data_IF_211891647005
#
_entry.id   IF_211891647005
#
_cell.length_a   1.000
_cell.length_b   1.000
_cell.length_c   1.000
_cell.angle_alpha   90.00
_cell.angle_beta   90.00
_cell.angle_gamma   90.00
#
_symmetry.space_group_name_H-M   'P 1'
#
loop_
_entity.id
_entity.type
_entity.pdbx_description
1 polymer ?
#
# COMPACT_ATOMS: atom_id res chain seq x y z
N UNK A 1 21.48 54.47 -30.89
CA UNK A 1 20.41 53.04 -30.58
C UNK A 1 20.98 52.20 -29.96
N UNK A 2 21.18 51.68 -28.61
CA UNK A 2 21.68 50.85 -27.66
C UNK A 2 21.03 49.49 -28.01
N UNK A 3 21.18 48.44 -28.83
CA UNK A 3 20.70 46.87 -28.98
C UNK A 3 21.73 46.20 -27.52
N UNK A 4 21.38 46.66 -26.33
CA UNK A 4 21.75 45.55 -25.50
C UNK A 4 20.83 45.16 -24.25
N UNK A 5 19.54 45.06 -23.84
CA UNK A 5 18.77 44.74 -22.79
C UNK A 5 18.41 42.92 -22.93
N UNK A 6 18.06 42.87 -24.23
CA UNK A 6 17.49 41.36 -24.33
C UNK A 6 18.98 40.50 -23.95
N UNK A 7 20.21 39.98 -24.28
CA UNK A 7 21.32 39.36 -24.42
C UNK A 7 21.29 39.15 -22.76
N UNK A 8 21.31 39.99 -22.01
CA UNK A 8 21.87 40.18 -20.38
C UNK A 8 20.50 39.78 -20.01
N UNK A 9 19.37 39.88 -20.19
CA UNK A 9 17.92 39.33 -19.30
C UNK A 9 17.97 37.32 -19.64
N UNK A 10 18.32 37.00 -20.77
CA UNK A 10 18.57 35.87 -20.97
C UNK A 10 19.39 35.21 -20.27
N UNK A 11 20.43 35.85 -20.53
CA UNK A 11 21.83 35.37 -19.35
C UNK A 11 21.70 34.90 -17.91
N UNK A 12 20.69 36.48 -17.62
CA UNK A 12 20.55 36.03 -16.04
C UNK A 12 19.97 35.19 -15.43
N UNK A 13 18.76 34.86 -16.96
CA UNK A 13 17.69 33.94 -16.90
C UNK A 13 17.96 32.66 -16.62
N UNK A 14 18.94 32.09 -18.01
CA UNK A 14 19.67 30.88 -17.84
C UNK A 14 20.16 30.32 -16.12
N UNK A 15 21.43 31.44 -15.75
CA UNK A 15 22.23 31.38 -14.56
C UNK A 15 21.43 31.52 -13.05
N UNK A 16 20.10 31.83 -13.30
CA UNK A 16 19.42 31.39 -12.41
C UNK A 16 18.16 30.30 -12.43
N UNK A 17 18.01 29.70 -13.10
CA UNK A 17 17.91 28.50 -13.83
C UNK A 17 18.76 27.38 -13.75
N UNK A 18 20.06 27.87 -13.15
CA UNK A 18 21.00 26.88 -13.35
C UNK A 18 21.17 26.88 -11.91
N UNK A 19 21.14 27.72 -11.02
CA UNK A 19 21.16 27.57 -9.35
C UNK A 19 19.93 27.17 -9.08
N UNK A 20 18.53 27.00 -9.51
CA UNK A 20 17.90 26.50 -9.06
C UNK A 20 18.07 25.12 -9.56
N UNK A 21 18.46 24.49 -10.01
CA UNK A 21 18.63 23.12 -10.18
C UNK A 21 19.41 22.40 -8.91
N UNK A 22 19.89 22.95 -7.97
CA UNK A 22 20.31 22.95 -6.75
C UNK A 22 19.38 23.46 -5.17
N UNK A 23 18.23 23.07 -5.46
CA UNK A 23 17.94 24.10 -4.47
C UNK A 23 16.68 22.80 -3.68
N UNK A 24 16.93 21.62 -3.82
CA UNK A 24 15.95 20.51 -3.28
C UNK A 24 17.15 18.82 -3.76
N UNK A 25 17.66 19.14 -2.41
CA UNK A 25 18.45 17.66 -2.27
C UNK A 25 17.95 16.81 -1.70
N UNK A 26 17.86 15.74 -2.08
CA UNK A 26 17.26 14.22 -1.70
C UNK A 26 17.94 13.71 -0.20
N UNK A 27 16.65 13.73 0.52
CA UNK A 27 16.87 13.12 2.01
C UNK A 27 16.52 11.67 2.00
N UNK A 28 17.39 11.29 2.67
CA UNK A 28 18.12 9.65 3.28
C UNK A 28 17.32 9.59 4.09
N UNK A 29 16.54 8.34 3.70
CA UNK A 29 16.50 7.01 5.33
C UNK A 29 17.27 7.10 6.13
N UNK A 30 17.02 7.25 7.12
CA UNK A 30 18.23 6.44 7.98
C UNK A 30 18.61 5.55 7.74
N UNK A 31 19.95 5.62 7.47
CA UNK A 31 20.53 4.03 7.86
C UNK A 31 20.61 3.60 9.35
N UNK A 32 20.58 1.85 9.18
CA UNK A 32 21.11 0.95 10.58
C UNK A 32 22.09 0.38 10.06
N UNK A 33 23.05 0.36 11.37
CA UNK A 33 24.56 -0.88 11.31
C UNK A 33 24.32 -2.20 12.27
N UNK A 34 23.22 -2.61 12.34
CA UNK A 34 22.76 -3.89 12.95
C UNK A 34 21.55 -4.12 12.99
N UNK A 35 21.16 -5.64 12.74
CA UNK A 35 19.58 -5.65 12.65
C UNK A 35 18.91 -5.72 13.98
N UNK A 36 18.36 -5.88 14.62
CA UNK A 36 17.83 -6.06 15.66
C UNK A 36 15.99 -6.31 15.40
N UNK A 37 16.16 -7.45 15.57
CA UNK A 37 14.71 -8.36 15.47
C UNK A 37 13.45 -7.84 16.56
N UNK A 38 13.71 -7.08 17.34
CA UNK A 38 13.07 -6.64 18.51
C UNK A 38 12.72 -5.44 18.59
N UNK A 39 13.14 -4.59 17.50
CA UNK A 39 13.20 -3.15 17.24
C UNK A 39 12.30 -2.82 16.11
N UNK A 40 11.49 -1.37 15.96
CA UNK A 40 11.57 -1.08 14.60
C UNK A 40 9.92 -1.64 14.43
N UNK A 41 9.58 -0.76 13.38
CA UNK A 41 7.91 -1.02 12.71
C UNK A 41 7.91 -2.72 12.36
N UNK A 42 7.02 -3.66 13.26
CA UNK A 42 7.26 -4.98 12.48
C UNK A 42 5.94 -5.51 13.18
N UNK A 43 5.63 -6.49 12.57
CA UNK A 43 3.78 -7.17 12.72
C UNK A 43 4.32 -7.90 14.15
N UNK A 44 5.70 -9.49 14.19
CA UNK A 44 5.94 -9.50 15.52
C UNK A 44 5.84 -9.00 16.51
N UNK A 45 6.72 -8.39 16.99
CA UNK A 45 6.71 -7.12 17.93
C UNK A 45 5.62 -6.36 18.25
N UNK A 46 4.80 -5.86 17.86
CA UNK A 46 3.57 -4.96 17.35
C UNK A 46 2.96 -4.99 18.59
N UNK A 47 2.80 -4.34 19.50
CA UNK A 47 2.16 -4.09 20.76
C UNK A 47 0.35 -4.06 20.31
N UNK A 48 -0.01 -4.20 19.10
CA UNK A 48 -1.20 -4.27 18.54
C UNK A 48 -2.12 -5.85 18.97
N UNK A 49 -1.25 -6.88 19.50
CA UNK A 49 -1.90 -7.78 19.31
C UNK A 49 -3.10 -7.50 21.08
N UNK A 50 -4.09 -7.70 21.02
CA UNK A 50 -4.71 -8.34 22.17
C UNK A 50 -4.73 -9.97 22.75
N UNK A 51 -4.14 -10.01 23.85
CA UNK A 51 -4.17 -11.55 24.43
C UNK A 51 -5.10 -12.16 25.02
N UNK A 52 -5.96 -11.47 24.82
CA UNK A 52 -7.54 -11.93 25.21
C UNK A 52 -8.73 -12.53 23.99
N UNK A 53 -7.92 -12.10 22.77
CA UNK A 53 -9.05 -12.69 21.82
C UNK A 53 -8.13 -13.70 21.26
N UNK A 54 -9.05 -15.06 20.53
CA UNK A 54 -8.77 -16.12 19.78
C UNK A 54 -8.91 -15.98 18.37
N UNK A 55 -9.27 -14.52 17.90
CA UNK A 55 -9.81 -14.05 16.67
C UNK A 55 -8.72 -13.00 16.07
N UNK A 56 -8.76 -13.16 14.95
CA UNK A 56 -7.72 -11.96 14.33
C UNK A 56 -8.15 -12.03 13.07
N UNK A 57 -8.30 -10.56 12.64
CA UNK A 57 -9.56 -9.57 11.90
C UNK A 57 -7.73 -9.41 10.77
N UNK A 58 -8.05 -9.48 9.76
CA UNK A 58 -7.57 -8.71 8.50
C UNK A 58 -8.36 -7.86 7.52
N UNK A 59 -7.76 -6.47 7.85
CA UNK A 59 -8.70 -5.61 6.40
C UNK A 59 -7.49 -5.34 5.48
N UNK A 60 -8.21 -5.92 3.94
CA UNK A 60 -7.53 -5.28 2.83
C UNK A 60 -8.40 -4.66 2.13
N UNK A 61 -7.51 -3.28 1.57
CA UNK A 61 -8.27 -2.26 0.35
C UNK A 61 -7.45 -2.11 -0.49
N UNK A 62 -8.24 -2.59 -1.49
CA UNK A 62 -7.35 -1.92 -2.86
C UNK A 62 -7.30 -1.00 -3.32
N UNK A 63 -6.32 -0.96 -4.48
CA UNK A 63 -5.89 0.33 -4.64
C UNK A 63 -7.32 1.02 -5.91
N UNK A 64 -7.26 2.19 -6.34
CA UNK A 64 -8.74 2.59 -7.16
C UNK A 64 -8.67 4.12 -6.55
N UNK A 65 -7.55 5.16 -6.26
CA UNK A 65 -7.93 6.43 -5.77
C UNK A 65 -8.95 6.78 -4.71
N UNK A 66 -9.71 7.71 -5.01
CA UNK A 66 -10.32 8.49 -3.91
C UNK A 66 -11.59 6.99 -3.95
N UNK A 67 -11.76 6.66 -5.08
CA UNK A 67 -13.40 5.50 -5.30
C UNK A 67 -12.93 4.37 -4.21
N UNK A 68 -11.49 3.82 -4.06
CA UNK A 68 -10.98 2.83 -3.31
C UNK A 68 -10.78 3.38 -1.73
N UNK A 69 -10.60 4.75 -1.46
CA UNK A 69 -10.62 4.88 -0.02
C UNK A 69 -12.05 5.25 0.55
N UNK A 70 -12.71 5.81 -0.49
CA UNK A 70 -14.40 5.98 -0.35
C UNK A 70 -15.41 4.79 0.03
N UNK A 71 -15.23 3.69 -0.92
CA UNK A 71 -15.77 2.25 -0.67
C UNK A 71 -15.12 1.41 1.00
N UNK A 72 -13.64 2.00 1.34
CA UNK A 72 -13.11 1.27 1.72
C UNK A 72 -13.85 2.02 3.34
N UNK A 73 -13.84 2.95 3.47
CA UNK A 73 -14.39 4.25 4.31
C UNK A 73 -16.22 3.50 5.25
N UNK A 74 -16.48 3.54 3.66
CA UNK A 74 -17.95 3.05 4.15
C UNK A 74 -18.29 1.64 4.71
N UNK A 75 -17.39 0.67 4.13
CA UNK A 75 -16.94 -0.12 5.17
C UNK A 75 -16.34 -0.32 6.58
N UNK A 76 -15.61 0.86 6.86
CA UNK A 76 -15.45 1.08 8.18
C UNK A 76 -16.61 1.49 8.99
N UNK A 77 -17.35 1.88 8.48
CA UNK A 77 -18.69 2.96 8.83
C UNK A 77 -19.78 1.36 9.49
N UNK A 78 -19.78 0.95 8.83
CA UNK A 78 -20.42 -0.34 8.64
C UNK A 78 -19.91 -1.23 9.81
N UNK A 79 -18.21 -1.58 9.80
CA UNK A 79 -17.83 -2.33 11.28
C UNK A 79 -17.77 -1.34 12.22
N UNK A 80 -18.17 -0.13 12.39
CA UNK A 80 -18.03 0.48 13.25
C UNK A 80 -19.13 0.76 14.48
N UNK A 81 -20.65 0.19 13.61
CA UNK A 81 -22.17 0.27 13.60
C UNK A 81 -22.34 -1.09 14.69
N UNK A 82 -21.35 -2.50 14.30
CA UNK A 82 -21.76 -3.49 14.30
C UNK A 82 -20.76 -3.29 15.64
N UNK A 83 -21.47 -4.44 16.76
CA UNK A 83 -20.97 -4.13 17.91
C UNK A 83 -20.79 -6.08 18.21
N UNK A 84 -19.37 -6.48 19.00
CA UNK A 84 -19.22 -7.62 19.14
C UNK A 84 -18.83 -7.87 20.51
N UNK A 85 -19.36 -8.40 21.06
CA UNK A 85 -18.82 -8.76 22.94
C UNK A 85 -17.66 -9.88 22.91
N UNK A 86 -16.51 -9.24 23.47
CA UNK A 86 -15.11 -10.06 23.51
C UNK A 86 -14.53 -9.90 24.52
N UNK A 87 -14.21 -11.20 25.23
CA UNK A 87 -13.84 -11.03 26.62
C UNK A 87 -14.75 -9.90 27.56
N UNK A 88 -16.40 -10.53 27.56
CA UNK A 88 -17.03 -9.62 28.22
C UNK A 88 -17.37 -8.19 28.11
N UNK A 89 -16.40 -7.52 27.22
CA UNK A 89 -16.63 -5.83 26.93
C UNK A 89 -17.23 -5.89 25.41
N UNK A 90 -17.96 -5.09 24.91
CA UNK A 90 -18.87 -4.56 24.08
C UNK A 90 -17.75 -3.54 23.30
N UNK A 91 -17.65 -3.61 22.11
CA UNK A 91 -16.66 -3.18 21.12
C UNK A 91 -17.02 -2.86 20.02
N UNK A 92 -16.69 -2.02 19.38
CA UNK A 92 -17.12 -2.26 17.91
C UNK A 92 -16.13 -3.27 16.80
N UNK A 93 -17.10 -3.80 15.99
CA UNK A 93 -15.83 -4.45 14.83
C UNK A 93 -14.96 -3.81 14.33
N UNK A 94 -15.05 -2.69 13.96
CA UNK A 94 -13.79 -1.44 13.40
C UNK A 94 -12.77 -1.62 14.39
N UNK A 95 -12.93 -1.85 15.63
CA UNK A 95 -12.03 -1.36 16.82
C UNK A 95 -11.78 -2.78 16.52
N UNK A 96 -12.11 -3.91 16.37
CA UNK A 96 -11.27 -5.26 16.74
C UNK A 96 -10.17 -5.65 15.19
N UNK A 97 -10.27 -4.70 14.48
CA UNK A 97 -9.59 -5.09 13.46
C UNK A 97 -8.13 -5.76 13.73
N UNK A 98 -7.28 -6.22 13.07
CA UNK A 98 -5.72 -6.35 14.10
C UNK A 98 -5.03 -5.93 12.69
N UNK A 99 -4.83 -5.97 11.81
CA UNK A 99 -4.22 -5.86 10.69
C UNK A 99 -5.22 -5.27 9.90
N UNK A 100 -4.28 -4.24 9.06
CA UNK A 100 -5.28 -3.19 7.75
C UNK A 100 -4.17 -3.45 6.56
N UNK A 101 -4.09 -3.97 5.30
CA UNK A 101 -3.30 -3.68 4.39
C UNK A 101 -3.64 -2.62 3.17
N UNK A 102 -2.98 -2.04 2.96
CA UNK A 102 -3.92 -0.71 2.06
C UNK A 102 -2.69 -0.53 0.89
N UNK A 103 -3.20 -0.44 -0.61
CA UNK A 103 -2.77 -0.11 -1.90
C UNK A 103 -3.41 1.20 -2.10
N UNK A 104 -2.83 2.13 -2.48
CA UNK A 104 -2.88 3.05 -3.49
C UNK A 104 -3.81 4.28 -2.76
N UNK A 105 -5.21 4.47 -3.66
CA UNK A 105 -6.17 5.15 -2.60
C UNK A 105 -6.44 4.61 -1.21
N UNK A 106 -6.34 2.88 -1.26
CA UNK A 106 -6.92 2.22 -0.01
C UNK A 106 -5.58 2.57 0.88
N UNK A 107 -4.35 2.74 0.73
CA UNK A 107 -3.14 2.80 1.85
C UNK A 107 -3.34 3.96 2.66
N UNK A 108 -4.32 5.10 1.60
CA UNK A 108 -4.49 6.43 2.23
C UNK A 108 -5.34 6.04 3.65
N UNK A 109 -6.57 5.36 3.19
CA UNK A 109 -7.53 4.96 4.54
C UNK A 109 -6.69 4.37 5.28
N UNK A 110 -5.91 2.93 5.00
CA UNK A 110 -5.11 1.94 5.86
C UNK A 110 -4.56 3.00 7.23
N UNK A 111 -3.79 3.91 6.48
CA UNK A 111 -2.25 4.64 7.34
C UNK A 111 -3.22 6.08 8.19
N UNK A 112 -4.75 5.86 7.80
CA UNK A 112 -5.09 6.89 8.44
C UNK A 112 -6.12 6.16 9.71
N UNK A 113 -6.45 4.93 8.90
CA UNK A 113 -6.88 4.17 10.40
C UNK A 113 -5.85 3.85 11.49
N UNK A 114 -4.73 3.43 10.65
CA UNK A 114 -4.16 2.82 11.72
C UNK A 114 -3.33 4.12 12.58
N UNK A 115 -3.68 5.49 12.35
CA UNK A 115 -3.07 6.68 13.43
C UNK A 115 -3.92 6.96 13.85
N UNK A 116 -5.25 7.07 13.59
CA UNK A 116 -6.06 7.76 14.11
C UNK A 116 -7.47 6.26 14.58
N UNK A 117 -7.60 5.43 14.55
CA UNK A 117 -8.77 4.14 14.95
C UNK A 117 -9.58 4.81 14.74
N UNK A 118 -10.96 4.29 16.25
CA UNK A 118 -12.09 5.07 15.49
C UNK A 118 -12.77 6.69 15.19
N UNK A 119 -11.40 7.68 15.26
CA UNK A 119 -11.78 8.53 15.34
C UNK A 119 -11.34 8.93 13.40
N UNK A 120 -11.09 7.95 12.80
CA UNK A 120 -11.13 7.81 11.28
C UNK A 120 -12.43 8.49 11.02
N UNK A 121 -13.56 7.98 11.64
CA UNK A 121 -15.37 8.15 11.25
C UNK A 121 -15.12 9.66 12.04
N UNK A 122 -15.84 10.77 11.68
CA UNK A 122 -16.18 11.28 10.55
C UNK A 122 -14.79 12.01 9.96
N UNK A 123 -13.31 11.81 10.62
CA UNK A 123 -12.46 13.02 10.53
C UNK A 123 -12.27 13.00 8.96
N UNK A 124 -11.55 11.57 8.46
CA UNK A 124 -11.83 11.53 7.33
C UNK A 124 -12.05 11.66 6.24
N UNK A 125 -13.57 11.40 6.41
CA UNK A 125 -14.59 11.76 5.47
C UNK A 125 -14.38 13.25 5.09
N UNK A 126 -14.02 14.64 5.73
CA UNK A 126 -14.23 15.52 5.73
C UNK A 126 -12.19 15.71 5.53
N UNK A 127 -11.63 15.55 5.51
CA UNK A 127 -9.98 15.42 5.62
C UNK A 127 -9.53 15.26 4.35
N UNK A 128 -10.13 14.52 3.54
CA UNK A 128 -9.52 13.30 1.98
C UNK A 128 -10.81 13.56 1.23
N UNK A 129 -11.86 13.02 1.73
CA UNK A 129 -13.17 12.26 0.74
C UNK A 129 -13.94 13.62 0.05
N UNK A 130 -14.21 14.52 0.55
CA UNK A 130 -14.82 15.85 0.27
C UNK A 130 -13.31 17.05 -0.05
N UNK A 131 -11.92 16.31 -0.19
CA UNK A 131 -11.02 17.22 -0.45
C UNK A 131 -10.84 17.04 -1.73
N UNK A 132 -10.07 18.14 -3.01
CA UNK A 132 -10.28 17.99 -4.61
C UNK A 132 -8.17 17.69 -4.34
N UNK A 133 -8.19 16.87 -4.23
CA UNK A 133 -6.24 16.96 -3.73
C UNK A 133 -5.89 17.14 -5.33
N UNK A 134 -7.13 16.08 -6.15
CA UNK A 134 -6.34 16.42 -7.80
C UNK A 134 -5.41 17.93 -8.20
N UNK A 135 -6.93 18.77 -7.93
CA UNK A 135 -7.02 20.11 -8.02
C UNK A 135 -6.01 21.05 -7.03
N UNK A 136 -5.48 20.02 -5.82
CA UNK A 136 -4.38 20.91 -5.45
C UNK A 136 -3.34 20.49 -5.71
N UNK A 137 -2.65 19.52 -5.86
CA UNK A 137 -1.30 18.71 -6.23
C UNK A 137 -1.42 19.62 -8.08
N UNK A 138 -1.89 19.66 -8.59
CA UNK A 138 -2.17 20.50 -9.82
C UNK A 138 -1.65 21.91 -10.01
N UNK A 139 -2.40 22.65 -8.83
CA UNK A 139 -2.43 24.11 -8.45
C UNK A 139 -1.02 23.95 -7.71
N UNK A 140 -0.22 23.12 -7.19
CA UNK A 140 1.14 23.06 -6.23
C UNK A 140 2.06 22.97 -7.68
N UNK A 141 2.31 22.21 -8.48
CA UNK A 141 2.82 21.79 -9.33
C UNK A 141 3.09 23.06 -10.23
N UNK A 142 1.85 24.26 -10.48
CA UNK A 142 2.45 25.37 -11.43
C UNK A 142 2.77 26.13 -10.38
N UNK A 143 2.48 26.57 -9.08
CA UNK A 143 2.77 27.54 -8.32
C UNK A 143 4.04 28.05 -8.48
N UNK A 144 4.38 29.40 -8.48
CA UNK A 144 5.86 30.07 -8.56
C UNK A 144 7.15 29.31 -7.95
N UNK A 145 6.55 29.02 -7.06
CA UNK A 145 7.37 28.13 -5.49
C UNK A 145 8.06 26.81 -5.97
N UNK A 146 7.27 25.91 -6.82
CA UNK A 146 7.40 24.73 -6.98
C UNK A 146 7.99 24.60 -8.40
N UNK A 147 7.49 25.18 -9.48
CA UNK A 147 8.34 25.30 -10.15
C UNK A 147 10.05 25.54 -10.73
N UNK A 148 10.86 25.60 -9.48
CA UNK A 148 12.09 25.72 -9.49
C UNK A 148 12.28 24.17 -9.00
N UNK A 149 11.27 23.77 -7.95
CA UNK A 149 11.87 22.70 -7.26
C UNK A 149 11.28 21.29 -7.72
N UNK A 150 10.55 21.22 -8.91
CA UNK A 150 10.59 20.77 -9.93
C UNK A 150 10.99 20.40 -11.02
N UNK A 151 12.11 21.66 -11.18
CA UNK A 151 13.42 21.01 -11.92
C UNK A 151 14.59 20.46 -11.55
N UNK A 152 14.60 20.46 -10.21
CA UNK A 152 15.49 19.38 -9.75
C UNK A 152 15.08 18.01 -9.92
N UNK A 153 16.17 17.50 -10.69
CA UNK A 153 16.42 15.65 -10.67
C UNK A 153 16.25 15.00 -9.43
N UNK A 154 16.03 15.50 -8.62
CA UNK A 154 15.75 14.85 -6.99
C UNK A 154 14.33 15.49 -6.14
N UNK A 155 13.53 15.83 -7.07
CA UNK A 155 11.97 16.15 -6.28
C UNK A 155 11.26 15.97 -7.68
N UNK A 156 10.33 15.36 -7.32
CA UNK A 156 8.99 15.26 -8.26
C UNK A 156 7.33 15.48 -7.50
N UNK A 157 6.41 15.21 -8.75
CA UNK A 157 5.25 15.20 -8.27
C UNK A 157 5.05 13.90 -7.82
N UNK A 158 5.63 13.29 -7.12
CA UNK A 158 5.52 11.98 -5.70
C UNK A 158 5.38 13.01 -4.66
N UNK A 159 6.28 13.76 -4.79
CA UNK A 159 7.03 14.49 -3.17
C UNK A 159 5.92 16.05 -3.01
N UNK A 160 5.31 16.04 -4.12
CA UNK A 160 4.03 17.23 -4.09
C UNK A 160 2.89 16.56 -3.21
N UNK A 161 2.58 15.28 -3.83
CA UNK A 161 1.58 14.46 -3.82
C UNK A 161 1.91 13.91 -2.30
N UNK A 162 2.83 13.56 -1.72
CA UNK A 162 3.70 13.49 -0.28
C UNK A 162 3.36 14.87 0.86
N UNK A 163 3.63 15.71 0.19
CA UNK A 163 3.45 17.22 0.74
C UNK A 163 1.92 17.71 1.21
N UNK A 164 0.94 17.09 0.42
CA UNK A 164 -0.69 17.61 0.03
C UNK A 164 -0.91 16.01 1.19
N UNK A 165 -0.66 14.70 1.39
CA UNK A 165 -0.40 13.93 2.69
C UNK A 165 -0.88 14.53 3.89
N UNK A 166 0.64 15.24 4.02
CA UNK A 166 1.57 15.75 5.66
C UNK A 166 0.60 17.04 5.58
N UNK A 167 -0.03 17.82 4.74
CA UNK A 167 -0.62 18.76 5.25
C UNK A 167 -2.16 18.28 5.40
N UNK A 168 -2.85 17.94 4.93
CA UNK A 168 -4.18 17.24 4.95
C UNK A 168 -4.70 16.42 6.21
N UNK A 169 -4.00 14.99 6.18
CA UNK A 169 -3.86 13.90 6.68
C UNK A 169 -2.60 13.87 7.49
N UNK A 170 -1.73 13.34 7.69
CA UNK A 170 -1.09 12.92 8.47
C UNK A 170 0.16 13.81 9.43
N UNK A 171 0.07 14.80 9.25
CA UNK A 171 1.27 16.14 9.91
C UNK A 171 2.56 15.30 9.49
N UNK A 172 3.26 15.51 10.15
CA UNK A 172 4.44 14.86 10.47
C UNK A 172 5.00 13.55 11.00
N UNK A 173 3.75 12.74 10.87
CA UNK A 173 3.81 12.03 11.61
C UNK A 173 4.76 10.81 10.53
N UNK A 174 5.21 9.53 11.74
CA UNK A 174 6.47 8.46 10.88
C UNK A 174 5.85 7.25 11.29
N UNK A 175 6.29 6.25 10.89
CA UNK A 175 6.13 4.87 10.99
C UNK A 175 6.66 4.99 13.08
N UNK A 176 7.93 5.53 13.32
CA UNK A 176 7.41 5.20 14.90
C UNK A 176 6.69 5.71 15.77
N UNK A 177 6.01 6.86 15.27
CA UNK A 177 4.52 7.84 15.70
C UNK A 177 3.33 6.29 15.91
N UNK A 178 3.53 6.04 14.40
CA UNK A 178 2.21 4.38 14.22
C UNK A 178 2.61 3.28 15.13
N UNK A 179 4.00 3.20 15.41
CA UNK A 179 4.15 2.14 16.33
C UNK A 179 3.83 2.65 17.90
N UNK A 180 4.23 3.95 18.40
CA UNK A 180 4.70 4.01 19.75
C UNK A 180 2.70 4.96 19.96
N UNK A 181 2.15 5.16 19.23
CA UNK A 181 0.78 6.10 19.48
C UNK A 181 0.16 5.84 18.28
N UNK A 182 0.13 5.21 17.99
CA UNK A 182 -1.09 4.34 16.39
C UNK A 182 -2.31 4.00 17.17
N UNK A 183 -3.82 4.43 17.47
CA UNK A 183 -4.82 3.89 17.72
C UNK A 183 -5.44 2.85 16.88
N UNK A 184 -4.97 2.57 15.72
CA UNK A 184 -6.11 1.70 15.15
C UNK A 184 -5.22 0.35 14.68
N UNK A 185 -5.68 -0.32 13.95
CA UNK A 185 -4.02 -1.87 13.59
C UNK A 185 -3.10 -1.77 13.26
N UNK A 186 -2.37 -2.37 13.12
CA UNK A 186 -1.14 -2.44 12.20
C UNK A 186 -1.54 -2.36 11.20
N UNK A 187 -0.67 -1.10 10.18
CA UNK A 187 -0.68 -0.93 8.39
C UNK A 187 0.14 -1.55 8.04
N UNK A 188 0.11 -2.36 7.19
CA UNK A 188 1.18 -2.54 5.81
C UNK A 188 0.75 -1.88 4.48
N UNK A 189 1.53 -0.83 4.06
CA UNK A 189 1.23 0.10 2.84
C UNK A 189 2.28 -0.73 2.27
N UNK A 190 1.85 -1.08 0.68
CA UNK A 190 2.13 -1.39 -0.04
C UNK A 190 2.49 -0.77 -1.51
N UNK A 191 3.73 -0.79 -2.06
CA UNK A 191 4.37 -0.23 -3.30
C UNK A 191 4.65 -1.02 -3.94
N UNK A 192 5.32 -0.41 -5.36
CA UNK A 192 5.96 -1.75 -6.77
C UNK A 192 7.28 -0.90 -6.44
N UNK A 193 8.45 -1.89 -6.46
CA UNK A 193 9.73 -1.22 -6.73
C UNK A 193 9.60 -1.64 -8.24
N UNK A 194 10.06 -0.01 -8.98
CA UNK A 194 9.92 -0.13 -10.73
C UNK A 194 11.50 -0.89 -11.36
N UNK A 195 12.43 -1.05 -10.54
CA UNK A 195 13.42 -1.99 -11.04
C UNK A 195 13.59 -2.69 -10.67
N UNK A 196 13.10 -3.96 -9.63
CA UNK A 196 12.87 -5.21 -9.45
C UNK A 196 11.81 -5.56 -10.03
N UNK A 197 10.67 -5.12 -10.34
CA UNK A 197 8.99 -5.40 -10.36
C UNK A 197 8.75 -5.75 -9.36
N UNK A 198 8.85 -5.81 -8.24
CA UNK A 198 7.94 -6.36 -7.23
C UNK A 198 7.54 -5.61 -6.23
N UNK A 199 6.72 -6.24 -5.61
CA UNK A 199 5.99 -5.74 -4.22
C UNK A 199 7.44 -5.03 -3.03
N UNK A 200 6.78 -3.71 -2.42
CA UNK A 200 7.47 -3.69 -1.04
C UNK A 200 6.41 -2.95 -0.57
N UNK A 201 6.62 -3.88 0.59
CA UNK A 201 5.54 -3.55 2.11
C UNK A 201 6.62 -2.82 2.98
N UNK A 202 5.83 -1.55 3.26
CA UNK A 202 6.83 -0.27 4.43
C UNK A 202 6.32 -1.17 5.87
N UNK A 203 7.05 -2.40 5.99
CA UNK A 203 7.78 -3.03 7.69
C UNK A 203 8.90 -2.80 7.35
N UNK A 204 9.28 -3.02 8.51
CA UNK A 204 10.80 -3.50 8.79
C UNK A 204 11.32 -4.69 8.44
N UNK A 205 11.07 -5.81 8.34
CA UNK A 205 11.30 -6.79 7.76
C UNK A 205 11.69 -6.37 5.98
N UNK A 206 10.82 -5.74 5.69
CA UNK A 206 11.09 -5.28 3.82
C UNK A 206 12.75 -4.20 3.94
N UNK A 207 12.64 -3.50 5.05
CA UNK A 207 13.40 -2.99 5.06
C UNK A 207 14.91 -2.88 5.73
N UNK A 208 15.08 -3.90 6.37
CA UNK A 208 16.23 -4.71 6.72
C UNK A 208 17.56 -5.35 6.00
N UNK A 209 16.84 -5.54 4.92
CA UNK A 209 17.50 -5.82 3.99
C UNK A 209 18.41 -4.92 3.06
N UNK A 210 17.58 -3.63 3.01
CA UNK A 210 18.27 -2.43 2.97
C UNK A 210 19.19 -1.78 3.90
N UNK A 211 18.84 -2.03 4.99
CA UNK A 211 19.95 -1.74 6.29
C UNK A 211 19.64 -0.13 6.29
N UNK A 212 18.00 -0.14 6.17
CA UNK A 212 17.64 1.52 7.05
C UNK A 212 16.48 1.37 7.58
N UNK A 213 16.78 2.37 8.61
CA UNK A 213 15.16 2.43 9.58
C UNK A 213 13.95 2.86 9.25
N UNK A 214 13.31 2.38 9.13
CA UNK A 214 11.95 2.58 8.91
C UNK A 214 11.16 3.26 9.63
N UNK A 215 11.25 3.26 10.98
CA UNK A 215 10.74 3.89 12.21
C UNK A 215 10.76 5.69 11.71
N UNK A 216 11.98 6.12 11.32
CA UNK A 216 11.73 7.65 10.86
C UNK A 216 11.05 7.76 9.65
N UNK A 217 10.66 7.30 8.64
CA UNK A 217 10.06 7.77 7.28
C UNK A 217 8.56 7.86 7.65
N UNK A 218 8.53 9.34 6.86
CA UNK A 218 7.25 9.44 7.07
C UNK A 218 6.27 8.87 6.34
N UNK A 219 4.79 8.34 7.50
CA UNK A 219 3.64 7.68 6.61
C UNK A 219 3.72 8.45 5.44
N UNK A 220 3.26 9.72 5.29
CA UNK A 220 2.63 10.56 3.70
C UNK A 220 3.85 10.08 3.02
N UNK A 221 5.27 9.90 3.21
CA UNK A 221 6.30 9.27 1.97
C UNK A 221 5.54 8.08 1.58
N UNK A 222 5.69 7.10 2.54
CA UNK A 222 4.75 5.30 2.30
C UNK A 222 3.61 5.33 1.20
N UNK A 223 2.59 6.01 1.71
CA UNK A 223 1.28 6.52 0.82
C UNK A 223 1.56 7.03 -0.18
N UNK A 224 2.39 7.90 -0.22
CA UNK A 224 2.43 8.53 -1.35
C UNK A 224 3.55 7.93 -2.61
N UNK A 225 4.59 6.93 -2.11
CA UNK A 225 4.91 5.97 -3.03
C UNK A 225 4.15 4.46 -3.42
N UNK A 226 3.22 4.57 -2.53
CA UNK A 226 1.86 3.55 -2.98
C UNK A 226 0.78 3.95 -4.18
N UNK A 227 0.62 5.52 -4.16
CA UNK A 227 -0.10 6.15 -4.57
C UNK A 227 0.18 7.16 -6.18
N UNK A 228 1.89 6.77 -6.41
CA UNK A 228 2.24 6.99 -7.74
C UNK A 228 1.87 6.61 -8.69
N UNK A 229 0.94 6.99 -9.11
CA UNK A 229 0.42 6.09 -10.54
C UNK A 229 1.14 6.91 -11.91
N UNK A 230 1.62 5.51 -12.36
CA UNK A 230 2.61 6.17 -14.01
C UNK A 230 2.10 7.10 -14.59
N UNK A 231 2.93 7.89 -14.91
CA UNK A 231 2.36 9.24 -16.03
C UNK A 231 1.81 10.55 -14.98
N UNK A 232 1.11 10.17 -13.99
CA UNK A 232 0.25 10.68 -13.60
C UNK A 232 1.41 11.91 -12.18
N UNK A 233 1.84 11.08 -11.45
CA UNK A 233 2.56 10.86 -10.38
C UNK A 233 4.73 11.10 -10.75
N UNK A 234 5.80 11.42 -10.36
CA UNK A 234 6.88 10.84 -10.58
C UNK A 234 6.97 9.53 -9.46
N UNK A 235 7.84 8.97 -9.56
CA UNK A 235 8.01 7.73 -8.73
C UNK A 235 8.91 8.49 -7.53
N UNK A 236 8.40 7.76 -6.16
CA UNK A 236 9.47 8.03 -4.31
C UNK A 236 10.78 7.42 -5.10
N UNK A 237 11.41 8.20 -4.39
CA UNK A 237 12.73 7.27 -4.70
C UNK A 237 13.37 7.19 -3.14
N UNK A 238 13.54 5.54 -2.64
CA UNK A 238 14.47 5.84 -1.20
C UNK A 238 15.83 5.73 -1.57
N UNK A 239 16.55 5.53 -0.77
CA UNK A 239 18.27 5.27 -0.57
C UNK A 239 18.51 3.76 -0.58
N UNK A 240 19.59 2.91 -0.86
CA UNK A 240 19.79 1.91 -0.53
C UNK A 240 20.88 1.90 0.30
N UNK A 241 20.89 0.71 1.76
CA UNK A 241 22.44 0.82 2.13
C UNK A 241 22.82 -0.83 2.39
N UNK A 242 22.08 -1.49 1.95
CA UNK A 242 22.18 -3.06 2.01
C UNK A 242 23.80 -3.46 1.52
N UNK A 243 23.66 -4.48 2.71
CA UNK A 243 24.93 -5.00 2.38
C UNK A 243 26.14 -4.72 3.96
N UNK A 244 25.35 -3.30 4.16
CA UNK A 244 26.01 -2.47 5.76
C UNK A 244 25.82 -2.67 7.11
N UNK A 245 25.10 -3.65 7.09
CA UNK A 245 24.19 -4.29 8.46
C UNK A 245 24.26 -5.70 9.38
N UNK A 246 25.14 -6.25 8.34
CA UNK A 246 24.84 -7.76 8.67
C UNK A 246 23.47 -8.26 7.94
N UNK A 247 22.68 -8.22 7.57
CA UNK A 247 21.41 -8.96 7.05
C UNK A 247 21.53 -10.35 6.73
N UNK A 248 21.14 -11.48 7.59
CA UNK A 248 21.06 -12.61 7.57
C UNK A 248 19.11 -12.82 7.29
N UNK A 249 19.14 -13.75 6.19
CA UNK A 249 17.57 -14.67 6.52
C UNK A 249 17.29 -14.88 7.19
N UNK A 250 15.88 -14.61 7.79
CA UNK A 250 15.40 -15.28 9.18
C UNK A 250 16.08 -16.36 9.09
N UNK A 251 16.30 -17.36 10.33
CA UNK A 251 16.29 -19.02 10.27
C UNK A 251 15.08 -19.96 10.13
N UNK A 252 14.25 -19.36 10.20
CA UNK A 252 12.96 -20.11 9.64
C UNK A 252 12.98 -20.18 8.39
N UNK A 253 13.13 -19.37 7.53
CA UNK A 253 13.71 -19.01 6.09
C UNK A 253 15.20 -19.99 5.38
N UNK A 254 15.74 -19.95 6.31
CA UNK A 254 16.87 -21.23 5.90
C UNK A 254 16.67 -22.59 6.15
N UNK A 255 16.04 -22.73 6.66
CA UNK A 255 15.59 -24.00 6.71
C UNK A 255 15.50 -24.91 5.17
N UNK A 256 16.37 -25.97 5.20
CA UNK A 256 17.43 -26.31 4.12
C UNK A 256 16.68 -27.76 3.91
N UNK A 257 15.67 -27.86 4.97
CA UNK A 257 15.37 -29.32 4.89
C UNK A 257 13.53 -30.05 4.05
N UNK A 258 13.33 -28.79 3.70
CA UNK A 258 12.58 -29.55 2.85
C UNK A 258 12.39 -29.35 1.16
N UNK A 259 13.41 -30.01 1.30
CA UNK A 259 14.32 -30.84 -0.25
C UNK A 259 13.15 -31.25 -1.38
N UNK A 260 12.29 -31.75 0.00
CA UNK A 260 11.04 -33.00 -1.05
C UNK A 260 9.86 -32.28 -2.14
N UNK A 261 9.81 -30.66 -2.19
CA UNK A 261 8.40 -30.52 -2.76
C UNK A 261 9.13 -29.25 -3.58
N UNK A 262 9.52 -29.59 -5.14
CA UNK A 262 9.99 -28.47 -5.94
C UNK A 262 9.42 -27.16 -6.06
N UNK A 263 8.09 -27.30 -5.97
CA UNK A 263 7.21 -25.95 -6.13
C UNK A 263 7.13 -25.03 -5.06
N UNK A 264 7.41 -25.70 -3.67
CA UNK A 264 7.93 -24.86 -2.61
C UNK A 264 9.27 -24.05 -2.92
N UNK A 265 10.18 -24.74 -3.57
CA UNK A 265 11.57 -24.28 -3.71
C UNK A 265 11.51 -23.18 -4.26
N UNK A 266 10.61 -23.01 -5.58
CA UNK A 266 10.70 -22.07 -6.33
C UNK A 266 10.02 -20.69 -5.61
N UNK A 267 9.18 -21.15 -5.34
CA UNK A 267 8.44 -19.29 -4.24
C UNK A 267 9.31 -18.84 -3.35
N UNK A 268 10.28 -19.97 -2.57
CA UNK A 268 11.57 -19.86 -1.40
C UNK A 268 12.63 -19.27 -2.23
N UNK A 269 13.32 -19.83 -3.65
CA UNK A 269 14.29 -19.06 -3.88
C UNK A 269 13.71 -17.34 -4.79
N UNK A 270 12.50 -17.89 -5.07
CA UNK A 270 11.93 -15.81 -5.45
C UNK A 270 11.78 -14.86 -4.13
N UNK A 271 11.55 -15.20 -3.38
CA UNK A 271 11.78 -14.62 -1.55
C UNK A 271 13.13 -14.39 -1.60
N UNK A 272 13.90 -15.30 -1.50
CA UNK A 272 15.33 -14.94 -0.92
C UNK A 272 15.99 -14.07 -2.17
N UNK A 273 15.58 -14.43 -3.79
CA UNK A 273 16.35 -13.89 -4.89
C UNK A 273 15.44 -11.93 -4.30
N UNK A 274 14.37 -11.86 -3.85
CA UNK A 274 14.19 -10.88 -3.53
C UNK A 274 14.80 -9.68 -2.38
N UNK A 275 15.77 -10.35 -1.57
CA UNK A 275 15.72 -9.90 -0.73
C UNK A 275 17.14 -9.62 -1.33
N UNK A 276 17.70 -10.35 -1.75
CA UNK A 276 19.09 -10.35 -2.12
C UNK A 276 19.39 -9.02 -3.22
N UNK A 277 18.06 -9.22 -3.43
CA UNK A 277 18.39 -7.82 -4.69
C UNK A 277 18.29 -6.54 -3.43
N UNK A 278 17.42 -6.18 -2.22
CA UNK A 278 17.74 -4.97 -1.52
C UNK A 278 19.00 -5.14 -0.68
N UNK A 279 19.61 -6.16 -0.49
CA UNK A 279 21.22 -6.20 -0.07
C UNK A 279 22.45 -5.84 -0.66
N UNK A 280 22.29 -5.77 -1.51
CA UNK A 280 23.04 -5.37 -3.03
C UNK A 280 23.19 -3.93 -3.14
N UNK A 281 23.35 -2.94 -2.62
CA UNK A 281 23.47 -1.48 -2.48
C UNK A 281 24.97 -0.52 -2.98
N UNK A 282 26.18 -1.32 -3.38
CA UNK A 282 26.47 -0.96 -4.62
C UNK A 282 25.88 -1.19 -6.20
N UNK A 283 25.23 -2.16 -6.88
CA UNK A 283 24.60 -2.40 -7.81
C UNK A 283 22.77 -1.42 -7.51
N UNK A 284 22.78 -1.80 -6.25
CA UNK A 284 21.48 -0.33 -6.22
C UNK A 284 21.44 0.39 -5.29
N UNK A 285 21.75 1.43 -5.27
CA UNK A 285 22.13 2.54 -4.06
C UNK A 285 21.51 2.91 -4.03
N UNK A 286 19.85 3.07 -5.29
CA UNK A 286 18.26 3.87 -5.00
C UNK A 286 17.70 2.76 -5.12
N UNK A 287 16.30 3.17 -4.85
CA UNK A 287 14.74 2.12 -4.90
C UNK A 287 14.09 3.57 -5.25
N UNK A 288 13.28 2.85 -6.69
CA UNK A 288 12.63 4.02 -7.20
C UNK A 288 10.71 3.31 -7.29
N UNK A 289 10.04 3.74 -5.96
CA UNK A 289 8.80 3.09 -6.13
C UNK A 289 7.38 4.02 -6.63
N UNK A 290 6.62 3.12 -7.23
CA UNK A 290 5.51 3.17 -7.95
C UNK A 290 4.36 2.61 -7.38
N UNK A 291 3.38 3.05 -8.21
CA UNK A 291 1.57 3.08 -7.71
C UNK A 291 2.13 0.92 -7.16
N UNK A 292 1.38 0.64 -5.87
CA UNK A 292 1.58 -0.61 -5.22
C UNK A 292 0.34 -1.62 -5.96
N UNK A 293 -0.74 -1.55 -7.03
CA UNK A 293 -1.40 -1.55 -7.67
C UNK A 293 -0.76 -2.79 -8.85
N UNK A 294 0.06 -2.20 -9.59
CA UNK A 294 0.73 -2.42 -9.98
C UNK A 294 1.33 -4.26 -9.96
N UNK A 295 1.53 -4.15 -8.97
CA UNK A 295 2.18 -5.53 -8.08
C UNK A 295 1.54 -6.19 -7.32
N UNK A 296 0.19 -6.35 -6.61
CA UNK A 296 -0.39 -6.25 -5.95
C UNK A 296 -1.94 -5.47 -5.52
N UNK A 297 -2.69 -4.98 -6.21
CA UNK A 297 -3.65 -4.40 -6.09
C UNK A 297 -4.58 -4.57 -5.10
N UNK A 298 -4.77 -5.96 -4.57
CA UNK A 298 -5.40 -6.15 -3.27
C UNK A 298 -4.91 -5.80 -2.37
N UNK A 299 -3.02 -6.10 -1.78
CA UNK A 299 -2.35 -6.62 -0.85
C UNK A 299 -2.60 -8.11 -0.53
N UNK A 300 -2.84 -8.76 -1.25
CA UNK A 300 -3.09 -10.12 -0.65
C UNK A 300 -2.09 -11.11 -0.90
N UNK A 301 -1.63 -10.55 -1.80
CA UNK A 301 -0.16 -11.85 -2.18
C UNK A 301 1.05 -12.00 -1.23
N UNK A 302 0.96 -10.72 -0.33
CA UNK A 302 1.85 -11.05 0.73
C UNK A 302 1.29 -11.88 2.04
N UNK A 303 0.20 -12.52 2.12
CA UNK A 303 -0.98 -13.71 2.62
C UNK A 303 -0.55 -14.76 1.50
N UNK A 304 -0.34 -14.59 0.66
CA UNK A 304 -0.43 -16.14 -0.82
C UNK A 304 0.74 -16.10 -0.11
N UNK A 305 1.84 -15.84 -0.45
CA UNK A 305 3.65 -16.18 -0.41
C UNK A 305 3.91 -16.67 1.27
N UNK A 306 3.09 -16.71 2.09
CA UNK A 306 3.44 -16.69 3.17
C UNK A 306 3.07 -17.89 3.47
N UNK A 307 1.54 -18.30 2.99
CA UNK A 307 0.86 -19.31 2.63
C UNK A 307 1.59 -20.78 2.11
N UNK A 308 2.32 -20.32 1.05
CA UNK A 308 3.22 -21.31 0.15
C UNK A 308 4.60 -21.36 -0.10
N UNK A 309 5.24 -20.42 0.92
CA UNK A 309 6.94 -20.48 1.87
C UNK A 309 6.36 -21.55 3.16
N UNK A 310 5.76 -21.38 3.60
CA UNK A 310 5.75 -22.31 4.55
C UNK A 310 4.82 -23.33 5.27
N UNK A 311 5.37 -24.58 5.18
CA UNK A 311 4.55 -25.96 5.56
C UNK A 311 3.40 -25.79 6.12
N UNK A 312 2.26 -26.45 6.05
CA UNK A 312 0.86 -26.26 6.35
C UNK A 312 1.09 -26.25 7.92
N UNK A 313 2.10 -27.19 8.72
CA UNK A 313 2.16 -27.60 10.27
C UNK A 313 2.79 -26.35 11.07
N UNK A 314 3.88 -25.51 9.75
CA UNK A 314 4.48 -24.81 10.60
C UNK A 314 3.55 -23.44 10.58
N UNK A 315 2.80 -23.13 9.81
CA UNK A 315 1.94 -21.94 9.90
C UNK A 315 0.56 -22.35 10.79
N UNK A 316 0.53 -23.01 10.99
CA UNK A 316 -0.27 -24.41 11.68
C UNK A 316 0.03 -23.88 13.44
N UNK A 317 1.52 -24.28 13.49
CA UNK A 317 2.02 -23.31 14.79
C UNK A 317 2.44 -22.58 15.57
N UNK A 318 2.50 -21.46 14.45
CA UNK A 318 2.97 -20.22 14.51
C UNK A 318 0.93 -19.56 14.80
N UNK A 319 -0.02 -20.53 14.05
CA UNK A 319 -1.08 -19.55 14.54
C UNK A 319 -1.52 -19.74 15.92
N UNK A 320 -1.07 -21.09 16.29
CA UNK A 320 -1.73 -21.75 17.70
C UNK A 320 -0.73 -20.99 18.72
N UNK A 321 0.66 -20.47 18.77
CA UNK A 321 2.13 -20.32 19.49
C UNK A 321 0.83 -19.05 19.91
N UNK A 322 -0.17 -18.10 19.06
CA UNK A 322 -0.72 -17.13 19.18
C UNK A 322 -1.77 -17.15 19.82
N UNK A 323 -2.14 -18.44 20.41
CA UNK A 323 -3.41 -18.65 20.66
C UNK A 323 -5.05 -18.05 19.80
N UNK A 324 -4.70 -18.51 18.83
CA UNK A 324 -5.47 -17.87 17.38
C UNK A 324 -6.22 -19.22 16.94
N UNK A 325 -7.80 -18.64 16.84
CA UNK A 325 -8.77 -19.77 16.17
C UNK A 325 -9.84 -19.88 15.47
N UNK A 326 -9.63 -18.39 15.18
CA UNK A 326 -10.57 -17.65 13.90
C UNK A 326 -9.66 -16.42 13.48
N UNK A 327 -9.44 -17.01 11.92
CA UNK A 327 -9.03 -15.81 11.04
C UNK A 327 -9.59 -15.52 10.28
N UNK A 328 -10.03 -14.12 10.47
CA UNK A 328 -10.83 -13.60 9.46
C UNK A 328 -10.08 -12.50 8.21
N UNK A 329 -10.07 -13.00 6.52
CA UNK A 329 -9.88 -12.01 5.94
C UNK A 329 -11.16 -11.31 5.14
N UNK A 330 -11.33 -9.88 5.11
CA UNK A 330 -12.08 -9.14 4.73
C UNK A 330 -11.70 -8.28 3.59
N UNK A 331 -11.63 -8.63 2.59
CA UNK A 331 -11.14 -7.86 1.40
C UNK A 331 -11.99 -6.79 0.45
N UNK A 332 -11.43 -6.09 0.51
CA UNK A 332 -12.18 -4.17 -0.40
C UNK A 332 -11.80 -3.75 -1.63
N UNK A 333 -12.34 -4.77 -2.49
CA UNK A 333 -12.07 -4.12 -3.82
C UNK A 333 -12.69 -3.52 -4.70
N UNK A 334 -12.47 -2.05 -4.51
CA UNK A 334 -12.69 -1.15 -5.31
C UNK A 334 -12.94 -0.87 -6.96
N UNK A 335 -12.27 -2.01 -7.33
CA UNK A 335 -12.07 -2.16 -9.35
C UNK A 335 -13.38 -1.93 -10.02
N UNK A 336 -13.10 -0.80 -10.45
CA UNK A 336 -14.17 -0.68 -11.80
C UNK A 336 -14.05 -1.82 -12.94
N UNK A 337 -15.53 -1.51 -13.98
CA UNK A 337 -15.27 -1.84 -15.23
C UNK A 337 -14.18 -1.30 -15.86
N UNK A 338 -13.62 -2.09 -16.79
CA UNK A 338 -12.68 -1.76 -17.80
C UNK A 338 -13.87 -0.75 -19.08
N UNK A 339 -13.47 0.56 -18.86
CA UNK A 339 -14.40 0.89 -20.24
C UNK A 339 -14.48 0.37 -21.49
N UNK A 340 -15.77 -0.16 -21.62
CA UNK A 340 -16.18 -0.46 -23.31
C UNK A 340 -16.58 0.85 -24.08
N UNK A 341 -16.00 1.68 -23.82
CA UNK A 341 -16.30 3.34 -24.97
C UNK A 341 -15.74 3.11 -25.81
N UNK A 342 -14.16 2.67 -25.74
CA UNK A 342 -13.16 2.22 -27.16
C UNK A 342 -14.07 1.40 -28.15
N UNK A 343 -14.49 0.69 -27.53
CA UNK A 343 -15.50 -0.35 -28.49
C UNK A 343 -16.90 0.07 -29.18
N UNK A 344 -17.54 1.69 -29.38
CA UNK A 344 -18.58 2.17 -29.72
C UNK A 344 -18.61 2.14 -30.94
N UNK A 345 -16.96 2.72 -31.24
CA UNK A 345 -16.86 3.23 -32.59
C UNK A 345 -15.70 2.64 -33.38
N UNK A 346 -15.59 2.40 -34.25
CA UNK A 346 -14.40 2.23 -35.73
C UNK A 346 -13.24 2.77 -35.07
N UNK A 347 -13.24 4.26 -34.44
CA UNK A 347 -12.01 5.49 -34.30
C UNK A 347 -11.01 4.19 -33.73
N UNK A 348 -10.02 4.50 -33.78
CA UNK A 348 -8.21 4.26 -33.08
C UNK A 348 -8.63 4.57 -31.85
N UNK A 349 -8.41 3.83 -30.43
CA UNK A 349 -8.44 4.47 -29.55
C UNK A 349 -7.13 5.21 -29.02
N UNK A 350 -7.65 6.59 -28.50
CA UNK A 350 -5.81 7.34 -28.39
C UNK A 350 -5.10 6.85 -27.35
N UNK A 351 -4.06 7.40 -27.48
CA UNK A 351 -2.89 6.98 -26.73
C UNK A 351 -2.99 6.79 -25.14
N UNK A 352 -3.77 8.22 -24.70
CA UNK A 352 -4.24 7.77 -23.14
C UNK A 352 -4.85 6.66 -22.73
N UNK A 353 -5.88 6.28 -23.54
CA UNK A 353 -6.68 5.09 -23.46
C UNK A 353 -6.02 3.77 -23.68
N UNK A 354 -5.07 3.61 -24.46
CA UNK A 354 -4.25 2.26 -24.88
C UNK A 354 -3.51 2.24 -23.45
N UNK A 355 -2.52 2.97 -22.53
CA UNK A 355 -1.59 3.35 -21.94
C UNK A 355 -2.55 3.00 -20.58
N UNK A 356 -3.88 3.32 -20.70
CA UNK A 356 -4.89 3.13 -19.23
C UNK A 356 -5.05 1.62 -19.69
N UNK A 357 -5.58 0.91 -20.68
CA UNK A 357 -5.40 -0.12 -20.96
C UNK A 357 -4.40 -1.58 -20.54
N UNK A 358 -3.31 -1.09 -21.34
CA UNK A 358 -1.98 -1.87 -20.46
C UNK A 358 -1.87 -1.94 -19.01
N UNK A 359 -1.77 -0.52 -18.02
CA UNK A 359 -1.77 -0.50 -17.01
C UNK A 359 -2.58 -1.40 -15.92
N UNK A 360 -4.17 -1.31 -16.42
CA UNK A 360 -5.44 -1.67 -15.74
C UNK A 360 -6.02 -3.50 -16.13
N UNK A 361 -5.61 -3.88 -17.55
CA UNK A 361 -5.59 -5.01 -17.97
C UNK A 361 -4.83 -6.26 -16.90
N UNK A 362 -3.75 -6.29 -17.14
CA UNK A 362 -2.97 -6.71 -16.03
C UNK A 362 -3.29 -7.16 -14.76
N UNK A 363 -3.36 -5.59 -13.90
CA UNK A 363 -4.06 -5.35 -12.88
C UNK A 363 -5.15 -5.74 -12.31
N UNK A 364 -6.02 -5.79 -13.08
CA UNK A 364 -7.29 -7.04 -13.69
C UNK A 364 -7.25 -8.29 -13.29
N UNK A 365 -6.42 -8.97 -14.24
CA UNK A 365 -6.16 -10.14 -14.11
C UNK A 365 -5.64 -11.07 -13.27
N UNK A 366 -4.57 -9.93 -12.17
CA UNK A 366 -3.66 -10.68 -11.75
C UNK A 366 -4.63 -10.52 -10.17
N UNK A 367 -5.56 -9.42 -10.14
CA UNK A 367 -6.97 -9.76 -8.90
C UNK A 367 -7.46 -10.67 -8.68
N UNK A 368 -8.36 -11.22 -9.84
CA UNK A 368 -8.96 -11.91 -10.07
C UNK A 368 -8.47 -13.53 -9.77
N UNK A 369 -6.74 -13.46 -10.27
CA UNK A 369 -6.34 -14.36 -9.80
C UNK A 369 -5.97 -15.01 -8.08
N UNK A 370 -5.31 -14.06 -7.48
CA UNK A 370 -5.27 -13.47 -6.07
C UNK A 370 -6.73 -14.16 -5.34
N UNK A 371 -7.74 -13.56 -5.76
CA UNK A 371 -8.86 -13.84 -5.20
C UNK A 371 -9.36 -15.36 -5.30
N UNK A 372 -9.00 -15.56 -6.29
CA UNK A 372 -9.76 -17.26 -6.71
C UNK A 372 -8.62 -17.92 -5.68
N UNK A 373 -7.22 -17.87 -5.98
CA UNK A 373 -6.29 -18.83 -5.19
C UNK A 373 -6.52 -18.81 -3.55
N UNK A 374 -6.91 -17.36 -3.42
CA UNK A 374 -6.97 -16.84 -1.65
C UNK A 374 -8.39 -17.86 -1.20
N UNK A 375 -9.65 -17.84 -1.97
CA UNK A 375 -10.68 -18.72 -1.83
C UNK A 375 -10.09 -20.12 -1.98
N UNK A 376 -9.72 -20.95 -2.68
CA UNK A 376 -9.37 -22.03 -2.77
C UNK A 376 -8.45 -22.56 -1.59
N UNK A 377 -7.19 -21.48 -1.18
CA UNK A 377 -6.53 -21.93 0.17
C UNK A 377 -7.40 -22.09 1.22
N UNK A 378 -8.30 -20.72 1.75
CA UNK A 378 -9.31 -21.17 2.97
C UNK A 378 -10.32 -22.40 2.58
N UNK A 379 -10.82 -22.96 1.44
CA UNK A 379 -11.52 -23.87 1.43
C UNK A 379 -10.68 -25.05 1.74
N UNK A 380 -9.80 -25.21 1.47
CA UNK A 380 -8.89 -26.08 1.33
C UNK A 380 -8.50 -26.33 2.93
N UNK A 381 -8.28 -25.46 3.89
CA UNK A 381 -7.72 -25.26 5.01
C UNK A 381 -8.45 -25.52 5.65
N UNK A 382 -10.08 -25.09 5.52
CA UNK A 382 -11.18 -25.54 6.62
C UNK A 382 -11.77 -27.29 6.47
N UNK A 383 -11.54 -27.59 4.93
CA UNK A 383 -11.78 -28.88 4.85
C UNK A 383 -10.36 -30.22 5.72
N UNK A 384 -9.21 -29.63 5.70
CA UNK A 384 -8.19 -30.32 6.40
C UNK A 384 -8.13 -30.28 8.06
N UNK A 385 -9.03 -28.82 8.55
CA UNK A 385 -9.16 -28.34 9.88
C UNK A 385 -10.63 -29.71 10.50
N UNK A 386 -11.47 -29.76 9.48
CA UNK A 386 -12.51 -30.44 9.50
C UNK A 386 -12.39 -31.82 10.13
N UNK A 387 -11.37 -32.25 9.19
CA UNK A 387 -10.53 -33.54 9.49
C UNK A 387 -9.82 -34.11 10.43
N UNK A 388 -9.06 -33.13 10.91
CA UNK A 388 -7.64 -33.42 11.91
C UNK A 388 -8.50 -33.02 13.23
N UNK A 389 -9.80 -32.11 13.28
CA UNK A 389 -10.01 -31.69 14.61
C UNK A 389 -9.79 -30.55 15.30
N UNK A 390 -8.65 -29.84 14.46
CA UNK A 390 -7.93 -28.54 14.85
C UNK A 390 -8.09 -27.81 15.23
N UNK A 391 -9.59 -27.25 15.18
CA UNK A 391 -10.48 -26.03 15.51
C UNK A 391 -9.74 -24.19 15.34
N UNK A 392 -9.06 -24.63 14.20
CA UNK A 392 -8.50 -23.23 13.99
C UNK A 392 -9.72 -23.14 12.74
N UNK A 393 -9.86 -21.95 12.16
CA UNK A 393 -11.24 -21.43 11.10
C UNK A 393 -10.82 -20.37 10.82
N UNK A 394 -11.00 -20.25 9.02
CA UNK A 394 -10.42 -19.10 8.12
C UNK A 394 -12.35 -19.33 7.34
N UNK A 395 -12.01 -17.60 7.36
CA UNK A 395 -13.35 -17.20 6.86
C UNK A 395 -12.95 -15.86 5.86
N UNK A 396 -13.41 -16.39 4.68
CA UNK A 396 -12.94 -14.76 4.12
C UNK A 396 -14.17 -14.24 3.10
N UNK A 397 -14.32 -12.94 3.46
CA UNK A 397 -15.13 -11.93 3.01
C UNK A 397 -14.87 -11.21 2.01
N UNK A 398 -15.51 -11.43 0.51
CA UNK A 398 -15.25 -10.61 -0.44
C UNK A 398 -15.79 -9.52 -0.86
N UNK A 399 -15.73 -8.62 -0.61
CA UNK A 399 -16.36 -7.41 -0.95
C UNK A 399 -16.18 -6.20 -2.73
N UNK A 400 -17.05 -6.57 -3.62
CA UNK A 400 -16.34 -6.23 -4.83
C UNK A 400 -17.44 -5.31 -5.69
N UNK A 401 -17.40 -3.59 -5.69
CA UNK A 401 -18.52 -3.36 -6.79
C UNK A 401 -19.37 -4.04 -7.90
N UNK A 402 -17.87 -5.14 -8.35
CA UNK A 402 -18.52 -5.89 -9.23
C UNK A 402 -20.03 -6.86 -8.95
N UNK A 403 -19.87 -7.00 -7.63
CA UNK A 403 -20.97 -8.06 -7.18
C UNK A 403 -21.82 -7.66 -6.64
N UNK A 404 -22.26 -6.27 -6.75
CA UNK A 404 -23.25 -5.41 -6.70
C UNK A 404 -24.81 -5.87 -7.82
N UNK A 405 -25.94 -6.40 -7.35
CA UNK A 405 -26.94 -6.56 -7.90
C UNK A 405 -27.42 -5.62 -8.73
N UNK A 406 -27.72 -5.97 -10.19
CA UNK A 406 -28.31 -5.11 -11.49
C UNK A 406 -28.83 -4.22 -10.83
N UNK A 407 -28.67 -2.78 -11.21
CA UNK A 407 -28.96 -1.55 -10.68
C UNK A 407 -28.74 -0.17 -11.38
N UNK A 408 -29.43 1.06 -11.28
CA UNK A 408 -28.66 1.86 -11.63
C UNK A 408 -27.34 2.68 -10.77
N UNK A 409 -27.57 2.28 -9.18
CA UNK A 409 -26.22 2.39 -8.86
C UNK A 409 -25.31 1.63 -8.98
N UNK A 410 -25.40 0.15 -8.94
CA UNK A 410 -24.04 -0.37 -9.84
C UNK A 410 -23.81 -0.03 -11.06
N UNK A 411 -24.09 0.37 -12.04
CA UNK A 411 -23.73 1.24 -12.89
C UNK A 411 -23.13 2.38 -13.14
N UNK A 412 -23.55 3.56 -11.91
CA UNK A 412 -22.98 4.42 -11.67
C UNK A 412 -21.80 4.00 -10.87
N UNK A 413 -21.70 3.32 -9.92
CA UNK A 413 -20.31 3.25 -9.55
C UNK A 413 -19.35 2.25 -10.16
N UNK A 414 -19.58 1.67 -11.20
CA UNK A 414 -18.72 0.64 -11.78
C UNK A 414 -17.97 2.24 -12.93
N UNK A 415 -18.69 3.02 -13.01
CA UNK A 415 -18.12 3.98 -13.92
C UNK A 415 -17.23 4.96 -13.55
N UNK A 416 -17.44 5.00 -12.46
CA UNK A 416 -16.52 6.12 -11.19
C UNK A 416 -14.92 5.80 -11.71
N UNK A 417 -14.22 7.10 -12.15
CA UNK A 417 -12.77 6.61 -12.53
C UNK A 417 -12.12 6.58 -11.61
N UNK A 418 -10.80 6.26 -12.01
CA UNK A 418 -9.45 6.27 -10.67
C UNK A 418 -9.34 7.64 -10.57
N UNK A 419 -9.49 8.61 -9.57
CA UNK A 419 -8.68 9.91 -9.72
C UNK A 419 -8.67 10.14 -8.07
N UNK A 420 -7.81 11.15 -7.87
CA UNK A 420 -7.68 11.87 -6.65
C UNK A 420 -8.52 13.02 -6.37
N UNK A 421 -9.93 12.64 -6.73
CA UNK A 421 -11.06 13.29 -6.66
C UNK A 421 -12.27 13.03 -6.65
N UNK A 422 -13.57 13.16 -6.11
CA UNK A 422 -14.74 12.31 -6.88
C UNK A 422 -15.42 13.78 -6.86
N UNK A 423 -17.04 13.75 -7.20
CA UNK A 423 -17.82 14.99 -6.98
C UNK A 423 -18.25 14.12 -5.77
N UNK A 424 -19.45 14.94 -4.59
CA UNK A 424 -19.39 14.40 -3.03
C UNK A 424 -20.49 13.29 -3.53
N UNK A 425 -21.73 13.69 -4.60
CA UNK A 425 -22.46 12.14 -4.98
C UNK A 425 -22.30 11.41 -5.21
N UNK A 426 -20.23 11.45 -6.01
CA UNK A 426 -19.95 9.61 -6.51
C UNK A 426 -19.10 8.79 -4.86
N UNK A 427 -18.82 9.99 -3.92
CA UNK A 427 -18.27 9.27 -2.60
C UNK A 427 -19.31 8.70 -1.91
N UNK A 428 -20.68 9.62 -1.79
CA UNK A 428 -22.19 9.21 -0.92
C UNK A 428 -22.19 7.77 -1.33
N UNK A 429 -22.39 7.80 -2.61
CA UNK A 429 -22.78 6.11 -3.66
C UNK A 429 -21.83 5.11 -3.61
N UNK A 430 -20.83 5.14 -3.31
CA UNK A 430 -19.70 4.16 -2.96
C UNK A 430 -19.73 3.81 -0.93
#
# INVERSE_FOLDING_TARGET
MPKRPFKTVLTAFTLAALSACSLVKYQPVATINKIDMNQGYRFETSQFRREEDDTFIILMLSGGGTRAAALGYGVLEQLQQQKVTIGGKSKSLMSNVDLVVGVSGGSVLAAYFALKGEETIPMFYKRFLHQNFQRQVVKQAFSMTNLPRLASPEYGRGDLLQEQFENHLFGKATFRDLEMHGKGPFAIISATDMGAGERLNFTQEYFDPMCLDLGGLRLARAVAASSSVPMVFAPITLNNNGGNCGYALPPQLQMTGLESQKQQNATYQEFKNRFNKYSDSKTRPYIHLIDGGLTDNLGMRSLLDMTEMYPDKVLEQQIRSRNLRHIVVISVNAQNQISSNMDKTAAVPGFRDVVTAIVNIPIDQYTQESLRRFRAFVDQRNEANQQSGDGISFSFVSLNLKDLPPSALRDKVLNIPTSFYLPPEDVDNL
#
